data_IF_915774782469
#
_entry.id   IF_915774782469
#
_cell.length_a   1.000
_cell.length_b   1.000
_cell.length_c   1.000
_cell.angle_alpha   90.00
_cell.angle_beta   90.00
_cell.angle_gamma   90.00
#
_symmetry.space_group_name_H-M   'P 1'
#
loop_
_entity.id
_entity.type
_entity.pdbx_description
1 polymer ?
#
# COMPACT_ATOMS: atom_id res chain seq x y z
N UNK A 1 -6.51 12.80 18.13
CA UNK A 1 -6.12 11.37 17.04
C UNK A 1 -7.02 10.63 17.62
N UNK A 2 -8.33 10.33 17.09
CA UNK A 2 -8.85 8.89 17.55
C UNK A 2 -8.05 7.53 17.45
N UNK A 3 -8.13 7.21 18.81
CA UNK A 3 -7.29 5.82 19.48
C UNK A 3 -7.16 4.28 18.07
N UNK A 4 -8.44 4.47 17.82
CA UNK A 4 -8.87 3.23 16.41
C UNK A 4 -8.29 3.66 15.27
N UNK A 5 -8.32 5.27 14.80
CA UNK A 5 -7.13 5.28 13.85
C UNK A 5 -5.94 5.51 13.97
N UNK A 6 -5.12 5.62 15.02
CA UNK A 6 -3.39 5.66 14.91
C UNK A 6 -3.27 3.95 15.16
N UNK A 7 -4.05 2.95 15.62
CA UNK A 7 -3.46 2.44 16.02
C UNK A 7 -4.06 1.24 14.18
N UNK A 8 -4.98 1.57 13.32
CA UNK A 8 -5.35 1.42 11.91
C UNK A 8 -3.82 1.80 10.81
N UNK A 9 -3.47 2.90 11.15
CA UNK A 9 -2.32 3.78 10.84
C UNK A 9 -0.55 2.76 11.05
N UNK A 10 -0.84 2.73 12.30
CA UNK A 10 0.27 1.78 12.61
C UNK A 10 0.18 0.21 12.02
N UNK A 11 -1.09 -0.40 12.06
CA UNK A 11 -1.12 -1.47 11.31
C UNK A 11 -0.15 -1.55 9.96
N UNK A 12 -1.26 -0.09 9.05
CA UNK A 12 -0.73 0.08 7.68
C UNK A 12 1.03 0.31 7.81
N UNK A 13 1.65 1.07 8.46
CA UNK A 13 3.15 1.10 8.73
C UNK A 13 3.69 0.19 8.08
N UNK A 14 3.42 -0.84 9.45
CA UNK A 14 4.05 -2.01 9.88
C UNK A 14 4.09 -3.27 8.23
N UNK A 15 2.52 -2.95 8.37
CA UNK A 15 2.34 -3.52 6.50
C UNK A 15 3.57 -3.32 5.33
N UNK A 16 3.29 -1.99 5.46
CA UNK A 16 4.16 -1.37 4.40
C UNK A 16 5.79 -1.19 4.26
N UNK A 17 6.51 -1.72 5.62
CA UNK A 17 7.44 -2.17 6.00
C UNK A 17 8.32 -3.47 6.21
N UNK A 18 6.92 -3.92 6.01
CA UNK A 18 7.07 -5.82 5.54
C UNK A 18 7.26 -5.85 4.08
N UNK A 19 6.88 -5.36 3.36
CA UNK A 19 6.47 -5.72 2.13
C UNK A 19 7.61 -4.98 1.46
N UNK A 20 7.92 -4.12 2.15
CA UNK A 20 9.39 -3.19 1.56
C UNK A 20 10.30 -4.04 1.68
N UNK A 21 10.59 -4.70 2.58
CA UNK A 21 11.63 -5.99 3.01
C UNK A 21 11.54 -7.03 2.11
N UNK A 22 10.81 -7.52 2.01
CA UNK A 22 10.22 -8.30 0.47
C UNK A 22 11.02 -8.09 -0.57
N UNK A 23 11.46 -9.27 -0.84
CA UNK A 23 11.91 -9.77 -2.74
C UNK A 23 11.00 -9.98 -3.75
N UNK A 24 9.99 -9.26 -4.34
CA UNK A 24 9.03 -9.51 -5.02
C UNK A 24 9.61 -9.57 -6.48
N UNK A 25 9.22 -10.09 -7.47
CA UNK A 25 8.93 -9.84 -8.56
C UNK A 25 8.64 -9.02 -9.46
N UNK A 26 9.04 -8.19 -10.34
CA UNK A 26 8.05 -7.15 -10.85
C UNK A 26 6.85 -7.93 -11.38
N UNK A 27 6.21 -9.03 -12.24
CA UNK A 27 5.13 -9.44 -12.26
C UNK A 27 4.23 -9.54 -10.69
N UNK A 28 4.69 -9.59 -9.54
CA UNK A 28 4.47 -10.25 -8.49
C UNK A 28 3.58 -8.83 -7.65
N UNK A 29 4.48 -7.85 -8.41
CA UNK A 29 4.12 -6.33 -7.83
C UNK A 29 2.73 -5.85 -8.44
N UNK A 30 3.03 -5.98 -9.69
CA UNK A 30 1.82 -6.01 -10.50
C UNK A 30 0.45 -6.31 -10.21
N UNK A 31 0.46 -8.03 -9.61
CA UNK A 31 -0.48 -8.34 -9.30
C UNK A 31 -1.24 -7.83 -8.06
N UNK A 32 -0.26 -8.01 -7.00
CA UNK A 32 -0.78 -7.29 -5.85
C UNK A 32 -1.06 -5.93 -6.04
N UNK A 33 -0.36 -5.25 -7.01
CA UNK A 33 -1.42 -3.65 -7.30
C UNK A 33 -2.49 -3.65 -7.44
N UNK A 34 -3.29 -4.74 -8.43
CA UNK A 34 -4.36 -5.10 -8.69
C UNK A 34 -5.08 -5.21 -7.33
N UNK A 35 -4.67 -5.92 -6.71
CA UNK A 35 -5.75 -6.64 -5.64
C UNK A 35 -5.34 -5.50 -4.64
N UNK A 36 -4.57 -5.10 -4.39
CA UNK A 36 -4.41 -3.56 -3.38
C UNK A 36 -5.90 -2.29 -3.88
N UNK A 37 -5.93 -2.13 -5.55
CA UNK A 37 -7.03 -1.61 -5.96
C UNK A 37 -8.29 -1.61 -5.25
N UNK A 38 -8.18 -3.27 -5.91
CA UNK A 38 -9.96 -3.88 -4.84
C UNK A 38 -10.05 -3.62 -3.56
N UNK A 39 -9.10 -3.91 -2.63
CA UNK A 39 -9.05 -3.77 -1.38
C UNK A 39 -9.32 -2.57 -0.92
N UNK A 40 -8.57 -1.65 -1.45
CA UNK A 40 -9.02 0.12 -1.55
C UNK A 40 -10.23 0.37 -1.66
N UNK A 41 -11.19 -0.16 -2.75
CA UNK A 41 -12.10 0.08 -3.68
C UNK A 41 -13.43 -0.45 -2.90
N UNK A 42 -13.17 -1.90 -2.50
CA UNK A 42 -14.48 -2.64 -1.65
C UNK A 42 -15.01 -2.28 -0.86
N UNK A 43 -14.45 -1.16 0.34
CA UNK A 43 -14.93 -1.27 1.36
C UNK A 43 -15.50 0.01 1.06
N UNK A 44 -15.11 0.99 0.63
CA UNK A 44 -16.09 2.37 -0.29
C UNK A 44 -17.66 2.28 -1.16
N UNK A 45 -17.24 1.14 -2.11
CA UNK A 45 -18.27 0.30 -2.48
C UNK A 45 -19.44 -0.29 -1.62
N UNK A 46 -19.03 -1.18 -0.90
CA UNK A 46 -19.87 -1.27 0.22
C UNK A 46 -20.50 -0.28 1.17
N UNK A 47 -19.56 0.64 1.85
CA UNK A 47 -20.22 1.84 2.40
C UNK A 47 -21.49 2.52 0.89
N UNK A 48 -21.08 2.81 0.21
CA UNK A 48 -22.05 3.25 -0.80
C UNK A 48 -23.51 2.76 -0.82
N UNK A 49 -23.48 1.38 -1.42
CA UNK A 49 -24.31 0.30 -1.48
C UNK A 49 -25.05 0.17 -0.38
N UNK A 50 -24.62 0.10 0.91
CA UNK A 50 -25.42 -0.05 2.26
C UNK A 50 -26.07 1.38 2.83
N UNK A 51 -25.54 2.36 2.57
CA UNK A 51 -25.69 3.58 2.96
C UNK A 51 -26.97 3.81 2.24
N UNK A 52 -26.95 3.37 0.96
CA UNK A 52 -28.13 3.58 -0.19
C UNK A 52 -29.16 2.80 0.18
N UNK A 53 -29.08 1.77 0.81
CA UNK A 53 -29.83 0.55 0.92
C UNK A 53 -30.56 0.65 2.53
N UNK A 54 -30.26 1.47 3.32
CA UNK A 54 -30.71 1.77 4.52
C UNK A 54 -29.86 0.71 5.83
N UNK A 55 -28.85 -0.20 4.97
CA UNK A 55 -28.46 -1.51 5.88
C UNK A 55 -27.47 -1.07 6.96
N UNK A 56 -26.64 0.39 7.28
CA UNK A 56 -26.16 1.11 8.09
C UNK A 56 -26.10 2.55 7.54
N UNK A 57 -25.24 3.10 8.17
CA UNK A 57 -24.69 4.67 8.29
C UNK A 57 -23.60 4.98 8.02
N UNK A 58 -23.16 4.73 7.60
CA UNK A 58 -21.29 4.81 7.87
C UNK A 58 -20.84 5.99 6.75
N UNK A 59 -20.50 6.92 6.86
CA UNK A 59 -19.62 7.94 6.44
C UNK A 59 -18.72 7.66 6.07
N UNK A 60 -18.46 7.97 4.79
CA UNK A 60 -17.14 7.77 3.52
C UNK A 60 -15.73 8.14 4.68
N UNK A 61 -16.07 9.38 4.58
CA UNK A 61 -15.00 10.14 5.15
C UNK A 61 -14.16 9.26 6.47
N UNK A 62 -15.11 8.97 7.32
CA UNK A 62 -14.68 7.93 8.50
C UNK A 62 -14.08 7.10 8.41
N UNK A 63 -14.40 6.42 6.80
CA UNK A 63 -13.92 5.01 6.57
C UNK A 63 -12.68 5.29 6.12
N UNK A 64 -12.13 6.44 5.53
CA UNK A 64 -11.21 7.19 4.94
C UNK A 64 -10.23 7.94 5.61
N UNK A 65 -10.50 8.02 7.15
CA UNK A 65 -9.45 8.61 8.00
C UNK A 65 -9.25 7.83 8.90
N UNK A 66 -10.21 6.42 8.49
CA UNK A 66 -9.36 4.99 9.42
C UNK A 66 -10.20 4.82 10.51
N UNK A 67 -11.35 5.51 11.03
CA UNK A 67 -11.64 5.83 11.79
C UNK A 67 -13.17 4.63 12.56
N UNK A 68 -13.64 3.91 11.31
CA UNK A 68 -14.98 3.37 11.59
C UNK A 68 -14.60 1.81 11.30
N UNK A 69 -14.56 0.95 12.31
CA UNK A 69 -14.64 -0.31 12.58
C UNK A 69 -14.11 -1.11 11.60
N UNK A 70 -14.45 -2.29 11.16
CA UNK A 70 -13.90 -2.86 9.81
C UNK A 70 -13.36 -2.51 8.59
N UNK A 71 -14.31 -1.79 7.81
CA UNK A 71 -14.37 -0.69 6.78
C UNK A 71 -12.90 -0.58 7.00
N UNK A 72 -12.31 0.66 7.85
CA UNK A 72 -11.20 1.09 8.40
C UNK A 72 -10.24 0.09 8.34
N UNK A 73 -10.51 -1.35 9.15
CA UNK A 73 -8.86 -2.32 9.00
C UNK A 73 -8.74 -2.65 7.75
N UNK A 74 -10.00 -2.72 6.69
CA UNK A 74 -9.61 -3.12 4.81
C UNK A 74 -8.60 -1.76 4.83
N UNK A 75 -9.18 -0.36 4.86
CA UNK A 75 -8.49 0.24 4.14
C UNK A 75 -7.37 0.38 4.52
N UNK A 76 -6.44 0.02 6.08
CA UNK A 76 -5.40 0.78 6.59
C UNK A 76 -4.79 -0.66 5.83
N UNK A 77 -5.23 -1.83 5.37
CA UNK A 77 -4.27 -2.96 4.87
C UNK A 77 -4.04 -2.68 3.44
N UNK A 78 -5.23 -1.69 2.48
CA UNK A 78 -4.85 -1.24 1.41
C UNK A 78 -4.09 -0.33 1.02
N UNK A 79 -3.84 0.65 2.23
CA UNK A 79 -3.08 1.80 2.20
C UNK A 79 -1.76 1.45 2.72
N UNK A 80 -1.33 0.17 3.80
CA UNK A 80 -0.17 -0.48 3.99
C UNK A 80 0.45 -1.09 2.66
N UNK A 81 -0.56 -1.85 2.04
CA UNK A 81 0.05 -2.36 0.21
C UNK A 81 0.52 -1.90 -0.65
N UNK A 82 -0.13 -0.30 -0.58
CA UNK A 82 -0.03 0.73 -1.31
C UNK A 82 1.44 1.25 -1.12
N UNK A 83 1.73 1.77 -0.46
CA UNK A 83 2.55 2.26 0.20
C UNK A 83 4.01 1.47 0.33
N UNK A 84 3.83 0.02 0.58
CA UNK A 84 4.66 -1.14 0.87
C UNK A 84 5.40 -1.33 -0.70
N UNK A 85 4.46 -2.32 -1.14
CA UNK A 85 4.67 -1.84 -3.16
C UNK A 85 5.54 -0.69 -3.69
N UNK A 86 4.76 0.38 -3.40
CA UNK A 86 5.51 1.91 -4.06
C UNK A 86 6.96 2.00 -3.73
N UNK A 87 7.24 1.83 -2.30
CA UNK A 87 8.51 1.74 -1.78
C UNK A 87 9.57 0.50 -2.24
N UNK A 88 8.88 -0.68 -2.59
CA UNK A 88 9.50 -1.90 -3.17
C UNK A 88 9.98 -1.75 -4.68
N UNK A 89 9.06 -1.05 -5.42
CA UNK A 89 9.67 -0.50 -6.75
C UNK A 89 10.53 0.82 -6.88
N UNK A 90 10.17 1.75 -5.91
CA UNK A 90 11.32 2.64 -5.01
C UNK A 90 12.95 1.96 -5.32
N UNK A 91 12.89 1.21 -3.97
CA UNK A 91 13.89 0.07 -3.83
C UNK A 91 14.48 -0.49 -5.27
N UNK A 92 13.98 -1.31 -6.13
CA UNK A 92 14.91 -1.85 -6.95
C UNK A 92 15.25 -0.80 -8.05
N UNK A 93 14.25 0.13 -8.20
CA UNK A 93 14.94 1.59 -9.14
C UNK A 93 16.24 2.35 -8.90
N UNK A 94 16.55 2.29 -7.60
CA UNK A 94 17.98 2.86 -6.84
C UNK A 94 18.30 1.41 -6.96
N UNK A 95 18.50 0.14 -6.64
CA UNK A 95 19.50 -0.98 -6.27
C UNK A 95 19.82 -0.65 -8.30
N UNK A 96 19.15 -0.83 -9.26
CA UNK A 96 19.46 -1.19 -10.44
C UNK A 96 20.44 0.27 -10.80
N UNK A 97 19.68 1.56 -10.84
CA UNK A 97 20.81 2.91 -10.63
C UNK A 97 22.22 2.53 -10.39
N UNK A 98 22.20 1.80 -9.28
CA UNK A 98 23.46 1.78 -8.42
C UNK A 98 24.53 0.77 -9.04
N UNK A 99 24.40 -0.43 -9.56
CA UNK A 99 24.46 -1.14 -10.46
C UNK A 99 24.94 -0.88 -11.49
N UNK A 100 24.18 0.04 -12.73
CA UNK A 100 24.52 0.57 -14.18
C UNK A 100 25.74 1.55 -13.88
N UNK A 101 25.48 2.34 -12.76
CA UNK A 101 26.58 3.39 -12.47
C UNK A 101 28.09 2.72 -11.99
N UNK A 102 28.22 1.55 -11.19
CA UNK A 102 28.99 0.90 -10.95
C UNK A 102 30.00 0.24 -11.78
N UNK A 103 29.07 -0.50 -12.75
CA UNK A 103 29.77 -1.04 -14.05
C UNK A 103 30.48 0.13 -14.74
N UNK A 104 29.65 0.72 -15.07
CA UNK A 104 30.04 2.42 -16.06
C UNK A 104 31.26 2.52 -15.61
N UNK A 105 31.72 2.76 -14.19
CA UNK A 105 32.99 2.74 -13.54
C UNK A 105 33.83 2.11 -13.85
N UNK A 106 33.80 1.05 -13.64
CA UNK A 106 34.52 -0.72 -14.14
C UNK A 106 35.22 -0.23 -15.33
N UNK A 107 33.76 -0.08 -16.77
CA UNK A 107 34.62 0.16 -17.92
C UNK A 107 35.43 0.80 -18.18
N UNK A 108 35.24 2.27 -17.37
CA UNK A 108 35.81 3.76 -17.94
C UNK A 108 37.57 3.61 -17.26
N UNK A 109 38.13 2.36 -16.21
CA UNK A 109 39.51 1.85 -15.80
C UNK A 109 40.05 0.96 -16.64
N UNK A 110 39.53 0.19 -17.20
CA UNK A 110 39.95 -0.52 -17.98
C UNK A 110 40.43 -0.07 -19.59
N UNK A 111 40.53 1.20 -19.67
CA UNK A 111 41.01 1.81 -20.99
C UNK A 111 42.14 2.73 -20.12
#
# INVERSE_FOLDING_TARGET
MDIIAAVNLATATILALLLLSMSFEYAQIKFYAYMTAGTLLTPLLLALVGNSAGWFVVDFLEVIRLERGVFSIIMAIGYGTAVGLLLNVIKKKIITAFRNWRNNRAENRSL
#
